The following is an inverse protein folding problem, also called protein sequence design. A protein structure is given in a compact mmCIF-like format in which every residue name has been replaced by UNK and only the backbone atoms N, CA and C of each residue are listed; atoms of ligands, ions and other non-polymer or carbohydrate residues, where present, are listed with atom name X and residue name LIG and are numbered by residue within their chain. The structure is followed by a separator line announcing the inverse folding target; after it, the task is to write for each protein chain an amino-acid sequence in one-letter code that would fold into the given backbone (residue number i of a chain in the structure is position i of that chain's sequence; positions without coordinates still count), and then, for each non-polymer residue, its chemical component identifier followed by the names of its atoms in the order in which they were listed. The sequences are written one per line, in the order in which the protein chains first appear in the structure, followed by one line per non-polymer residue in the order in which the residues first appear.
data_IF_048432323674
#
_entry.id   IF_048432323674
#
_cell.length_a   1.000
_cell.length_b   1.000
_cell.length_c   1.000
_cell.angle_alpha   90.00
_cell.angle_beta   90.00
_cell.angle_gamma   90.00
#
_symmetry.space_group_name_H-M   'P 1'
#
loop_
_entity.id
_entity.type
_entity.pdbx_description
1 polymer ?
#
# COMPACT_ATOMS: atom_id res chain seq x y z
N UNK A 1 10.08 2.96 11.18
CA UNK A 1 8.55 3.62 11.40
C UNK A 1 7.65 3.21 10.91
N UNK A 2 5.87 3.23 11.26
CA UNK A 2 5.09 1.76 10.76
C UNK A 2 4.25 2.22 9.83
N UNK A 3 4.35 0.89 8.67
CA UNK A 3 3.49 0.97 7.55
C UNK A 3 1.97 0.56 8.06
N UNK A 4 1.26 1.27 8.83
CA UNK A 4 -0.38 1.13 8.69
C UNK A 4 -0.88 1.06 7.20
N UNK A 5 -1.06 -0.42 6.54
CA UNK A 5 -2.08 -0.78 5.72
C UNK A 5 -3.33 -0.57 6.56
N UNK A 6 -4.41 0.34 6.60
CA UNK A 6 -5.44 -0.22 7.01
C UNK A 6 -6.14 -1.07 6.32
N UNK A 7 -5.92 -1.94 6.76
CA UNK A 7 -7.21 -3.08 6.38
C UNK A 7 -8.61 -2.80 7.11
N UNK A 8 -9.69 -2.50 6.51
CA UNK A 8 -10.94 -1.78 6.96
C UNK A 8 -11.72 -2.68 7.28
N UNK A 9 -10.96 -4.50 7.83
CA UNK A 9 -11.42 -5.62 7.62
C UNK A 9 -12.33 -6.12 9.20
N UNK A 10 -11.40 -5.32 10.05
CA UNK A 10 -11.50 -6.11 11.13
C UNK A 10 -12.65 -4.98 12.46
N UNK A 11 -13.67 -5.33 12.65
CA UNK A 11 -13.88 -5.05 13.90
C UNK A 11 -13.40 -5.48 15.39
N UNK A 12 -13.38 -4.56 15.40
CA UNK A 12 -12.48 -4.16 16.93
C UNK A 12 -11.59 -5.40 17.55
N UNK A 13 -10.29 -6.11 17.08
CA UNK A 13 -9.11 -6.60 18.52
C UNK A 13 -7.99 -6.06 17.21
N UNK A 14 -7.21 -5.23 17.94
CA UNK A 14 -5.48 -5.54 17.14
C UNK A 14 -5.31 -5.84 15.87
N UNK A 15 -4.87 -4.13 15.18
CA UNK A 15 -4.58 -3.93 13.72
C UNK A 15 -3.41 -4.44 13.98
N UNK A 16 -2.73 -5.59 13.16
CA UNK A 16 -1.52 -6.15 12.53
C UNK A 16 -0.46 -4.96 12.73
N UNK A 17 0.36 -4.73 13.36
CA UNK A 17 1.50 -3.57 12.96
C UNK A 17 2.46 -4.21 12.08
N UNK A 18 3.25 -3.98 11.39
CA UNK A 18 4.54 -3.90 10.44
C UNK A 18 5.76 -3.33 10.78
N UNK A 19 5.92 -4.09 11.71
CA UNK A 19 7.70 -3.01 12.04
C UNK A 19 8.28 -3.06 10.61
N UNK A 20 8.70 -2.23 10.03
CA UNK A 20 9.88 -2.03 8.63
C UNK A 20 11.21 -1.25 9.89
N UNK A 21 12.30 -2.49 9.33
CA UNK A 21 13.24 -2.33 9.86
C UNK A 21 14.06 -0.62 9.74
N UNK A 22 14.67 0.15 10.35
CA UNK A 22 15.18 1.94 9.94
C UNK A 22 16.06 1.71 8.73
N UNK A 23 16.72 0.19 8.69
CA UNK A 23 17.91 0.34 6.84
C UNK A 23 16.97 -0.28 6.08
N UNK A 24 15.57 0.08 6.08
CA UNK A 24 14.56 -0.97 4.90
C UNK A 24 13.48 0.28 4.95
N UNK A 25 13.50 1.29 5.41
CA UNK A 25 12.68 2.17 5.39
C UNK A 25 12.21 3.06 4.16
N UNK A 26 13.32 2.96 3.38
CA UNK A 26 13.38 3.65 1.92
C UNK A 26 13.65 2.63 0.64
N UNK A 27 13.58 1.75 0.97
CA UNK A 27 14.05 0.67 0.03
C UNK A 27 12.52 0.25 -0.05
N UNK A 28 12.32 0.78 -1.99
CA UNK A 28 11.37 0.81 -2.29
C UNK A 28 11.25 -1.08 -2.77
N UNK A 29 12.06 -1.45 -2.98
CA UNK A 29 11.88 -2.87 -3.49
C UNK A 29 11.57 -3.97 -1.88
N UNK A 30 12.35 -3.74 -1.04
CA UNK A 30 11.95 -4.01 0.34
C UNK A 30 10.39 -4.07 0.74
N UNK A 31 9.86 -2.52 0.44
CA UNK A 31 8.31 -2.18 0.85
C UNK A 31 7.24 -2.89 -0.50
N UNK A 32 7.96 -2.99 -1.47
CA UNK A 32 7.11 -3.14 -2.25
C UNK A 32 6.88 -5.04 -2.25
N UNK A 33 7.31 -5.44 -2.11
CA UNK A 33 7.43 -7.25 -1.45
C UNK A 33 6.59 -7.06 -0.23
N UNK A 34 6.86 -6.22 0.81
CA UNK A 34 6.17 -6.37 1.57
C UNK A 34 4.88 -5.84 2.05
N UNK A 35 4.16 -5.07 1.03
CA UNK A 35 3.00 -4.66 0.48
C UNK A 35 2.15 -6.16 -0.28
N UNK A 36 2.93 -6.46 -1.09
CA UNK A 36 2.34 -7.76 -2.05
C UNK A 36 1.89 -8.98 -0.76
N UNK A 37 3.19 -9.01 0.11
CA UNK A 37 3.13 -10.05 1.38
C UNK A 37 1.62 -9.37 2.55
N UNK A 38 1.30 -8.85 2.48
CA UNK A 38 -0.29 -8.53 2.82
C UNK A 38 -1.37 -8.81 2.43
N UNK A 39 -1.23 -8.51 0.12
CA UNK A 39 -2.18 -8.94 -0.53
C UNK A 39 -2.49 -10.97 -0.34
N UNK A 40 -0.89 -10.83 -0.03
CA UNK A 40 -1.76 -12.38 -0.16
C UNK A 40 -2.05 -13.09 0.87
N UNK A 41 -1.57 -12.49 2.37
CA UNK A 41 -2.70 -12.63 3.18
C UNK A 41 -3.58 -12.28 3.62
N UNK A 42 -4.38 -11.28 2.84
CA UNK A 42 -5.79 -11.08 2.73
C UNK A 42 -6.32 -11.74 1.98
N UNK A 43 -5.60 -12.25 0.68
CA UNK A 43 -6.64 -13.19 0.08
C UNK A 43 -6.62 -14.89 0.82
N UNK A 44 -5.76 -15.18 1.58
CA UNK A 44 -5.57 -16.08 2.60
C UNK A 44 -6.82 -16.32 3.31
N UNK A 45 -7.69 -15.06 3.62
CA UNK A 45 -8.62 -14.42 4.17
C UNK A 45 -9.78 -14.28 3.84
N UNK A 46 -10.00 -14.99 2.86
CA UNK A 46 -10.73 -14.81 1.58
C UNK A 46 -11.52 -13.30 1.12
N UNK A 47 -9.96 -12.35 1.09
CA UNK A 47 -10.31 -11.01 1.22
C UNK A 47 -9.82 -10.79 -0.36
N UNK A 48 -10.65 -10.07 -0.79
CA UNK A 48 -10.35 -9.47 -2.86
C UNK A 48 -9.29 -8.43 -2.61
N UNK A 49 -8.18 -8.63 -3.37
CA UNK A 49 -7.68 -7.38 -3.40
C UNK A 49 -7.98 -5.70 -3.80
N UNK A 50 -9.68 -5.59 -4.12
CA UNK A 50 -10.27 -4.60 -4.15
C UNK A 50 -11.23 -4.26 -3.23
N UNK A 51 -11.31 -4.68 -1.86
CA UNK A 51 -11.26 -4.75 -0.58
C UNK A 51 -10.13 -4.03 0.64
N UNK A 52 -9.33 -4.57 0.21
CA UNK A 52 -8.00 -3.59 0.74
C UNK A 52 -7.12 -2.45 -0.05
N UNK A 53 -7.05 -1.31 0.99
CA UNK A 53 -6.98 -0.27 0.57
C UNK A 53 -5.62 0.19 0.69
N UNK A 54 -4.94 0.73 0.53
CA UNK A 54 -3.21 1.29 0.82
C UNK A 54 -3.15 2.88 0.83
N UNK A 55 -3.27 3.10 2.26
CA UNK A 55 -3.20 4.76 2.59
C UNK A 55 -1.84 5.34 2.97
N UNK A 56 -1.07 6.05 2.46
CA UNK A 56 0.16 6.23 1.97
C UNK A 56 0.63 7.59 2.27
N UNK A 57 -0.61 8.29 3.17
CA UNK A 57 -0.92 9.43 3.60
C UNK A 57 0.14 10.28 4.57
N UNK A 58 0.83 9.40 5.27
CA UNK A 58 2.59 9.78 5.77
C UNK A 58 3.39 8.67 5.58
N UNK A 59 3.51 8.73 4.29
CA UNK A 59 4.67 7.79 3.62
C UNK A 59 5.93 8.42 3.31
N UNK A 60 7.55 7.80 4.18
CA UNK A 60 8.48 8.78 3.20
C UNK A 60 8.35 8.34 1.64
N UNK A 61 9.26 8.83 0.63
CA UNK A 61 9.36 8.96 -0.74
C UNK A 61 9.62 6.89 -0.91
N UNK A 62 10.74 7.08 -0.40
CA UNK A 62 10.85 5.31 -0.63
C UNK A 62 9.88 4.21 -0.39
N UNK A 63 8.97 4.82 0.55
CA UNK A 63 7.92 3.50 1.33
C UNK A 63 7.04 4.03 0.23
N UNK A 64 6.31 5.26 -0.67
CA UNK A 64 5.63 5.57 -1.23
C UNK A 64 5.98 4.99 -3.03
N UNK A 65 6.97 4.88 -2.95
CA UNK A 65 7.48 4.03 -4.45
C UNK A 65 7.16 2.60 -4.46
N UNK A 66 7.75 2.07 -3.46
CA UNK A 66 7.22 0.74 -3.18
C UNK A 66 5.57 0.02 -2.99
N UNK A 67 4.60 1.24 -2.52
CA UNK A 67 3.29 0.97 -2.35
C UNK A 67 2.93 0.85 -3.40
N UNK A 68 3.59 2.49 -4.22
CA UNK A 68 2.67 2.61 -5.69
C UNK A 68 3.13 1.29 -6.90
N UNK A 69 4.53 0.68 -6.55
CA UNK A 69 4.81 -0.51 -7.55
C UNK A 69 4.39 -2.11 -7.11
N UNK A 70 3.62 -1.70 -5.55
CA UNK A 70 3.03 -3.06 -5.37
C UNK A 70 1.33 -3.08 -5.89
N UNK A 71 0.45 -1.35 -6.12
CA UNK A 71 -0.75 -1.22 -6.29
C UNK A 71 -0.81 -0.87 -7.21
N UNK A 72 0.00 -0.60 -8.30
CA UNK A 72 0.25 -0.43 -10.12
C UNK A 72 -0.97 -2.18 -10.68
N UNK A 73 -0.90 -2.97 -9.99
CA UNK A 73 -1.82 -3.99 -10.67
C UNK A 73 -3.62 -3.42 -10.49
N UNK A 74 -4.35 -3.80 -11.35
CA UNK A 74 -5.69 -3.03 -11.62
C UNK A 74 -6.75 -2.77 -10.82
N UNK A 75 -6.05 -3.74 -9.19
CA UNK A 75 -7.46 -4.24 -8.76
C UNK A 75 -7.08 -3.54 -7.13
N UNK A 76 -6.03 -2.51 -6.86
CA UNK A 76 -5.76 -2.30 -6.11
C UNK A 76 -5.28 -1.34 -5.78
N UNK A 77 -6.33 -1.03 -4.96
CA UNK A 77 -6.94 0.80 -4.54
C UNK A 77 -5.90 1.14 -3.62
N UNK A 78 -5.44 2.41 -4.05
CA UNK A 78 -4.79 3.56 -3.38
C UNK A 78 -5.16 4.73 -2.42
N UNK A 79 -5.06 5.56 -1.30
CA UNK A 79 -5.53 6.67 -1.19
C UNK A 79 -4.30 7.23 -0.17
N UNK A 80 -4.55 8.75 -0.01
CA UNK A 80 -3.92 9.75 0.27
C UNK A 80 -5.01 10.94 0.89
N UNK A 81 -4.44 11.39 2.20
CA UNK A 81 -5.43 12.54 2.44
C UNK A 81 -4.22 14.05 2.41
N UNK A 82 -4.90 14.79 1.22
CA UNK A 82 -4.35 15.78 0.65
C UNK A 82 -3.92 16.81 2.08
N UNK A 83 -2.87 17.65 2.09
CA UNK A 83 -2.56 18.37 3.21
C UNK A 83 -3.14 19.82 2.70
N UNK A 84 -3.42 20.17 1.40
CA UNK A 84 -4.05 21.25 1.25
C UNK A 84 -5.22 21.35 1.45
N UNK A 85 -6.20 20.75 1.41
CA UNK A 85 -7.79 20.83 1.61
C UNK A 85 -8.30 19.38 3.22
N UNK A 86 -7.07 18.61 2.82
CA UNK A 86 -7.87 17.94 4.26
C UNK A 86 -8.45 16.47 3.13
N UNK A 87 -8.88 16.52 1.97
CA UNK A 87 -9.79 15.48 1.64
C UNK A 87 -8.95 14.39 1.04
N UNK A 88 -10.27 12.99 1.28
CA UNK A 88 -9.75 11.87 0.90
C UNK A 88 -9.28 11.46 -0.52
N UNK A 89 -8.19 11.24 -1.13
CA UNK A 89 -7.81 11.55 -2.33
C UNK A 89 -7.90 9.79 -2.94
N UNK A 90 -8.72 9.13 -3.61
CA UNK A 90 -8.15 7.90 -4.17
C UNK A 90 -7.26 7.82 -5.26
N UNK A 91 -6.96 6.74 -5.69
CA UNK A 91 -5.76 7.00 -6.88
C UNK A 91 -6.24 5.27 -7.36
N UNK A 92 -5.87 5.45 -8.56
CA UNK A 92 -5.75 4.00 -9.39
C UNK A 92 -4.93 4.04 -10.46
N UNK A 93 -3.71 3.30 -10.38
CA UNK A 93 -2.33 3.31 -11.18
C UNK A 93 -2.65 1.95 -12.42
N UNK A 94 -2.55 2.55 -13.22
CA UNK A 94 -2.43 1.67 -14.31
C UNK A 94 -1.00 2.00 -15.66
N UNK A 95 -0.21 1.11 -15.42
CA UNK A 95 1.21 0.90 -16.78
C UNK A 95 1.06 0.57 -17.54
N UNK A 96 1.14 0.34 -18.93
CA UNK A 96 1.87 -0.21 -19.96
C UNK A 96 3.28 -0.18 -19.96
N UNK A 97 3.32 -1.13 -20.18
CA UNK A 97 5.15 -0.86 -20.30
C UNK A 97 5.53 -1.25 -22.08
N UNK A 98 5.74 0.15 -22.58
CA UNK A 98 6.02 0.43 -23.83
C UNK A 98 7.43 -0.26 -24.25
N UNK A 99 7.39 -1.68 -25.18
CA UNK A 99 8.63 -2.32 -25.50
C UNK A 99 9.07 -0.30 -26.17
N UNK A 100 10.82 -0.69 -25.15
CA UNK A 100 11.37 0.04 -26.04
C UNK A 100 12.55 -0.66 -27.00
N UNK A 101 12.38 -0.72 -27.98
CA UNK A 101 12.76 -1.42 -29.34
C UNK A 101 14.33 -0.66 -29.93
#
# INVERSE_FOLDING_TARGET
MVLTVCLNIYDQAEQPTILVPDDKIDDPNHIQLLVNCIYVDAALKDLESSKVIADYTGATKGMTAGILLACAEPDRPLQYISQLDGDIMSIQVSYGLGRID
#
